data_IF_949481364464
#
_entry.id   IF_949481364464
#
_cell.length_a   1.000
_cell.length_b   1.000
_cell.length_c   1.000
_cell.angle_alpha   90.00
_cell.angle_beta   90.00
_cell.angle_gamma   90.00
#
_symmetry.space_group_name_H-M   'P 1'
#
loop_
_entity.id
_entity.type
_entity.pdbx_description
1 polymer ?
#
# COMPACT_ATOMS: atom_id res chain seq x y z
N UNK A 1 4.37 -8.83 5.55
CA UNK A 1 4.64 -7.61 4.47
C UNK A 1 4.82 -6.77 6.23
N UNK A 2 5.53 -5.43 6.11
CA UNK A 2 5.85 -4.53 7.30
C UNK A 2 5.88 -3.32 6.65
N UNK A 3 5.36 -2.27 7.60
CA UNK A 3 5.18 -1.10 7.42
C UNK A 3 6.08 -0.08 8.40
N UNK A 4 7.37 0.69 7.16
CA UNK A 4 8.19 1.44 7.99
C UNK A 4 7.47 2.69 8.20
N UNK A 5 7.07 2.88 9.73
CA UNK A 5 6.98 4.39 9.56
C UNK A 5 7.33 5.21 11.10
N UNK A 6 7.73 5.91 11.54
CA UNK A 6 7.56 6.26 12.69
C UNK A 6 6.82 6.01 13.85
N UNK A 7 6.92 6.06 15.32
CA UNK A 7 5.66 5.16 16.23
C UNK A 7 4.33 5.98 16.17
N UNK A 8 5.01 7.39 15.65
CA UNK A 8 3.47 8.24 15.49
C UNK A 8 3.07 7.95 14.04
N UNK A 9 3.23 7.41 13.10
CA UNK A 9 3.25 7.25 11.75
C UNK A 9 2.62 8.17 11.03
N UNK A 10 3.77 9.05 11.40
CA UNK A 10 3.79 10.37 10.76
C UNK A 10 3.99 10.71 9.03
N UNK A 11 4.47 9.44 8.49
CA UNK A 11 4.49 8.77 6.90
C UNK A 11 3.11 8.73 6.47
N UNK A 12 2.66 8.26 7.08
CA UNK A 12 1.21 7.25 7.06
C UNK A 12 0.05 8.56 7.15
N UNK A 13 0.17 9.62 8.21
CA UNK A 13 -0.51 10.90 8.28
C UNK A 13 -0.12 11.66 6.95
N UNK A 14 0.87 11.84 6.52
CA UNK A 14 1.06 12.60 5.40
C UNK A 14 0.60 11.88 4.17
N UNK A 15 0.11 11.14 4.23
CA UNK A 15 0.09 9.84 2.85
C UNK A 15 0.97 9.92 1.93
N UNK A 16 1.99 9.02 2.93
CA UNK A 16 3.27 8.12 2.36
C UNK A 16 3.44 6.99 3.29
N UNK A 17 3.35 6.17 2.35
CA UNK A 17 3.65 4.20 3.16
C UNK A 17 4.99 3.59 2.55
N UNK A 18 6.09 3.35 3.19
CA UNK A 18 7.10 2.50 3.16
C UNK A 18 6.53 1.00 3.80
N UNK A 19 6.97 0.18 2.65
CA UNK A 19 5.78 -0.91 2.65
C UNK A 19 7.45 -2.11 2.09
N UNK A 20 8.36 -3.10 3.54
CA UNK A 20 8.60 -4.22 3.00
C UNK A 20 8.04 -5.01 3.25
N UNK A 21 8.42 -6.18 2.06
CA UNK A 21 7.78 -7.16 1.70
C UNK A 21 8.57 -8.46 1.59
N UNK A 22 8.05 -9.26 2.07
CA UNK A 22 9.19 -10.71 1.86
C UNK A 22 8.10 -11.07 0.88
N UNK A 23 9.11 -11.51 -0.52
CA UNK A 23 8.17 -12.49 -1.47
C UNK A 23 8.75 -13.84 -1.75
N UNK A 24 8.40 -14.23 -2.33
CA UNK A 24 8.51 -15.76 -2.47
C UNK A 24 10.16 -16.05 -2.85
N UNK A 25 10.65 -17.39 -3.02
CA UNK A 25 12.16 -17.21 -2.41
C UNK A 25 13.26 -16.68 -1.67
N UNK A 26 12.40 -16.29 -0.57
CA UNK A 26 12.86 -15.20 0.07
C UNK A 26 13.80 -14.03 0.13
N UNK A 27 13.22 -13.52 -1.41
CA UNK A 27 13.60 -12.14 -1.94
C UNK A 27 13.01 -11.12 -0.90
N UNK A 28 13.29 -10.06 -0.81
CA UNK A 28 12.14 -8.59 -0.25
C UNK A 28 12.80 -7.48 -1.18
N UNK A 29 10.97 -7.30 -1.55
CA UNK A 29 11.59 -5.71 -2.42
C UNK A 29 10.94 -4.16 -1.06
N UNK A 30 11.25 -2.89 -1.68
CA UNK A 30 11.16 -2.38 -0.77
C UNK A 30 9.75 -1.11 -1.48
N UNK A 31 8.93 -0.42 -1.28
CA UNK A 31 8.26 0.31 -1.88
C UNK A 31 8.06 1.77 -1.12
N UNK A 32 8.04 2.82 -2.08
CA UNK A 32 7.70 3.78 -0.82
C UNK A 32 6.25 4.31 -2.11
N UNK A 33 5.28 4.28 -0.90
CA UNK A 33 3.99 4.93 -2.14
C UNK A 33 3.51 6.41 -1.38
N UNK A 34 3.10 7.02 -2.46
CA UNK A 34 2.75 8.24 -2.12
C UNK A 34 1.57 8.58 -2.31
N UNK A 35 0.23 8.52 -1.80
CA UNK A 35 -1.08 8.25 -2.29
C UNK A 35 -2.37 9.42 -2.15
N UNK A 36 -2.51 10.07 -2.94
CA UNK A 36 -3.68 11.12 -3.32
C UNK A 36 -4.91 11.25 -3.15
N UNK A 37 -5.97 11.71 -3.00
CA UNK A 37 -7.05 12.37 -3.53
C UNK A 37 -7.36 12.69 -4.59
N UNK A 38 -7.50 12.81 -5.79
CA UNK A 38 -8.05 13.36 -7.08
C UNK A 38 -6.65 13.33 -8.11
N UNK A 39 -6.78 14.18 -9.04
CA UNK A 39 -5.86 13.77 -10.03
C UNK A 39 -4.66 15.23 -10.25
N UNK A 40 -4.35 16.04 -8.96
CA UNK A 40 -3.22 17.43 -8.68
C UNK A 40 -2.38 16.86 -9.23
N UNK A 41 -1.84 17.86 -10.99
CA UNK A 41 -1.22 18.17 -11.12
C UNK A 41 0.62 18.22 -11.16
N UNK A 42 0.60 19.03 -10.07
CA UNK A 42 1.67 19.66 -9.90
C UNK A 42 3.30 18.92 -8.87
N UNK A 43 3.63 17.90 -8.74
CA UNK A 43 4.76 17.23 -8.03
C UNK A 43 5.75 16.85 -9.21
N UNK A 44 7.04 16.79 -9.38
CA UNK A 44 7.96 16.20 -10.04
C UNK A 44 8.10 14.72 -9.79
N UNK A 45 7.04 13.92 -10.70
CA UNK A 45 7.28 12.59 -10.43
C UNK A 45 8.88 12.21 -11.00
N UNK A 46 9.26 11.10 -9.88
CA UNK A 46 10.20 10.51 -10.01
C UNK A 46 10.20 9.57 -11.23
N UNK A 47 11.67 9.59 -11.96
CA UNK A 47 11.45 8.66 -12.85
C UNK A 47 11.45 7.14 -12.47
N UNK A 48 11.19 7.11 -13.21
CA UNK A 48 10.83 4.64 -13.08
C UNK A 48 9.78 4.78 -12.56
N UNK A 49 8.99 5.18 -11.92
CA UNK A 49 8.22 5.20 -10.76
C UNK A 49 6.85 4.44 -11.38
N UNK A 50 5.89 3.51 -11.05
CA UNK A 50 4.71 3.08 -11.49
C UNK A 50 3.47 4.14 -10.59
N UNK A 51 2.91 4.66 -11.86
CA UNK A 51 1.61 5.00 -11.03
C UNK A 51 0.41 4.58 -11.57
N UNK A 52 -0.96 4.69 -10.63
CA UNK A 52 -1.76 3.96 -10.50
C UNK A 52 -3.24 4.86 -10.12
N UNK A 53 -3.80 4.66 -10.50
CA UNK A 53 -5.25 4.93 -10.55
C UNK A 53 -6.13 4.29 -9.74
N UNK A 54 -6.82 4.42 -8.46
CA UNK A 54 -7.47 3.74 -8.11
C UNK A 54 -9.38 4.36 -8.42
N UNK A 55 -10.35 3.85 -8.49
CA UNK A 55 -11.21 4.37 -8.19
C UNK A 55 -11.29 3.25 -7.19
N UNK A 56 -12.12 3.91 -6.22
CA UNK A 56 -12.94 3.25 -5.24
C UNK A 56 -14.46 3.89 -5.15
N UNK A 57 -15.50 3.71 -4.08
CA UNK A 57 -16.56 4.29 -3.93
C UNK A 57 -16.40 5.18 -3.66
N UNK A 58 -16.76 6.44 -4.56
CA UNK A 58 -16.96 8.15 -4.50
C UNK A 58 -15.65 8.84 -4.15
N UNK A 59 -14.36 7.91 -4.94
CA UNK A 59 -13.40 8.59 -5.00
C UNK A 59 -12.64 8.30 -5.89
N UNK A 60 -11.83 9.10 -6.74
CA UNK A 60 -10.40 8.87 -7.60
C UNK A 60 -9.67 9.01 -6.77
N UNK A 61 -8.93 8.30 -6.71
CA UNK A 61 -6.90 8.11 -6.03
C UNK A 61 -6.05 8.03 -7.11
N UNK A 62 -4.93 8.86 -6.68
CA UNK A 62 -4.09 8.55 -7.78
C UNK A 62 -3.04 7.69 -6.44
N UNK A 63 -1.83 6.56 -6.68
CA UNK A 63 -1.10 6.39 -6.00
C UNK A 63 0.26 6.09 -7.03
N UNK A 64 1.60 6.84 -6.11
CA UNK A 64 2.64 6.64 -6.95
C UNK A 64 3.79 5.94 -5.95
N UNK A 65 4.30 5.02 -6.78
CA UNK A 65 4.67 4.16 -5.99
C UNK A 65 6.88 3.94 -6.48
N UNK A 66 7.00 4.19 -6.01
CA UNK A 66 8.75 3.40 -6.26
C UNK A 66 9.45 2.51 -6.07
N UNK A 67 9.69 1.49 -6.31
CA UNK A 67 9.90 0.41 -5.94
C UNK A 67 10.98 -0.67 -6.29
N UNK A 68 11.91 -0.75 -5.63
CA UNK A 68 13.33 -1.37 -5.65
C UNK A 68 12.84 -3.17 -4.92
N UNK A 69 14.23 -4.03 -5.54
CA UNK A 69 14.69 -5.48 -4.32
C UNK A 69 15.73 -5.09 -3.39
N UNK A 70 15.75 -5.57 -2.58
CA UNK A 70 16.26 -4.81 -1.55
C UNK A 70 16.96 -6.50 -1.17
N UNK A 71 18.20 -6.66 -0.58
CA UNK A 71 19.16 -7.87 -0.06
C UNK A 71 18.20 -8.94 1.74
N UNK A 72 18.42 -9.97 1.17
CA UNK A 72 17.66 -10.19 2.13
C UNK A 72 18.66 -9.97 3.59
N UNK A 73 19.88 -10.78 3.69
CA UNK A 73 20.59 -10.17 4.68
C UNK A 73 19.84 -8.42 5.88
N UNK A 74 20.65 -7.86 4.87
CA UNK A 74 19.54 -6.31 5.35
C UNK A 74 18.10 -5.89 5.30
N UNK A 75 17.38 -6.35 5.16
CA UNK A 75 15.78 -6.74 5.15
C UNK A 75 15.56 -7.53 6.23
N UNK A 76 16.38 -8.51 6.68
CA UNK A 76 16.39 -9.25 8.07
C UNK A 76 16.92 -8.13 9.12
N UNK A 77 17.93 -7.59 9.05
CA UNK A 77 18.64 -6.90 9.97
C UNK A 77 17.65 -5.67 10.53
N UNK A 78 16.88 -4.85 9.31
CA UNK A 78 16.35 -3.87 9.75
C UNK A 78 14.74 -4.70 10.50
N UNK A 79 14.46 -6.05 9.51
CA UNK A 79 13.29 -6.44 10.80
C UNK A 79 13.70 -6.81 12.07
N UNK A 80 14.59 -7.15 12.09
CA UNK A 80 15.22 -7.72 13.53
C UNK A 80 15.66 -6.43 14.37
N UNK A 81 15.74 -5.24 13.94
CA UNK A 81 16.00 -4.16 14.87
C UNK A 81 17.44 -3.72 15.13
N UNK A 82 18.31 -4.42 14.14
CA UNK A 82 19.29 -4.26 14.49
C UNK A 82 20.23 -3.10 13.34
N UNK A 83 19.58 -2.79 12.16
CA UNK A 83 19.72 -2.01 11.09
C UNK A 83 18.49 -1.35 11.03
N UNK A 84 19.17 0.22 10.76
CA UNK A 84 18.04 1.38 10.87
C UNK A 84 17.51 1.41 9.70
N UNK A 85 15.67 1.40 9.35
CA UNK A 85 15.36 1.23 8.33
C UNK A 85 15.26 2.52 6.96
N UNK A 86 16.08 3.18 7.49
CA UNK A 86 16.13 4.31 6.74
C UNK A 86 17.72 3.90 5.59
N UNK A 87 17.92 3.18 5.86
CA UNK A 87 19.47 2.45 5.22
C UNK A 87 19.20 1.49 3.78
N UNK A 88 17.91 1.11 4.18
CA UNK A 88 17.20 0.41 2.89
C UNK A 88 16.83 1.50 1.82
N UNK A 89 16.33 2.69 1.93
CA UNK A 89 15.81 3.51 0.89
C UNK A 89 17.00 4.14 0.27
N UNK A 90 16.77 4.06 -1.44
CA UNK A 90 17.81 5.16 -2.03
C UNK A 90 17.63 6.41 -1.97
N UNK A 91 18.41 7.16 -2.78
CA UNK A 91 17.74 8.98 -2.73
C UNK A 91 16.72 9.14 -3.30
N UNK A 92 16.71 8.64 -4.26
CA UNK A 92 15.13 8.54 -4.89
C UNK A 92 14.18 8.68 -3.67
N UNK A 93 13.93 7.38 -2.70
CA UNK A 93 12.57 6.81 -2.31
C UNK A 93 12.80 7.40 -1.15
N UNK A 94 14.10 8.59 -0.56
CA UNK A 94 14.10 9.07 0.65
C UNK A 94 13.56 10.42 0.37
N UNK A 95 13.45 11.10 -0.88
CA UNK A 95 13.30 12.27 -1.33
C UNK A 95 11.99 11.82 -1.00
N UNK A 96 11.26 10.97 -2.44
CA UNK A 96 9.62 10.42 -2.37
C UNK A 96 8.75 10.40 -0.77
N UNK A 97 10.11 10.10 -0.01
CA UNK A 97 9.24 9.82 1.49
C UNK A 97 8.89 10.78 1.92
N UNK A 98 10.17 11.93 1.70
CA UNK A 98 10.36 13.23 2.18
C UNK A 98 8.93 13.84 1.50
N UNK A 99 8.98 14.37 0.32
CA UNK A 99 8.11 15.05 -0.34
C UNK A 99 7.00 14.52 -1.37
N UNK A 100 6.67 13.34 -0.84
CA UNK A 100 5.23 12.68 -2.38
C UNK A 100 4.26 12.86 -1.61
N UNK A 101 4.13 13.10 -0.23
CA UNK A 101 3.05 13.45 0.30
C UNK A 101 2.12 14.37 0.12
N UNK A 102 1.00 14.88 1.31
CA UNK A 102 0.14 15.68 1.46
C UNK A 102 0.90 16.62 2.06
N UNK A 103 2.00 16.67 3.08
CA UNK A 103 2.69 17.06 3.96
C UNK A 103 4.07 16.97 3.80
N UNK A 104 5.09 17.71 4.06
CA UNK A 104 6.50 17.47 3.59
C UNK A 104 6.81 17.05 5.44
N UNK A 105 7.71 15.59 4.89
CA UNK A 105 8.47 15.51 6.42
C UNK A 105 9.91 15.85 5.60
N UNK A 106 10.61 15.48 7.14
CA UNK A 106 11.96 15.98 7.27
C UNK A 106 13.04 14.22 7.33
N UNK A 107 13.88 14.38 7.08
CA UNK A 107 15.08 13.87 6.80
C UNK A 107 15.74 13.25 8.15
N UNK A 108 15.35 13.61 8.66
CA UNK A 108 14.95 13.41 10.28
C UNK A 108 14.17 12.22 11.06
N UNK A 109 13.03 12.69 10.59
CA UNK A 109 11.81 11.53 10.92
C UNK A 109 12.12 9.98 10.23
N UNK A 110 12.57 10.22 9.15
CA UNK A 110 13.36 9.53 8.26
C UNK A 110 14.53 8.29 9.48
N UNK A 111 14.62 9.11 9.87
CA UNK A 111 15.33 8.51 11.22
C UNK A 111 15.28 7.86 12.26
N UNK A 112 14.25 7.59 12.67
CA UNK A 112 12.77 7.35 13.44
C UNK A 112 12.11 6.40 13.05
N UNK A 113 12.33 5.78 11.70
CA UNK A 113 11.59 4.68 11.45
C UNK A 113 11.60 3.53 12.20
N UNK A 114 10.48 2.93 12.32
CA UNK A 114 10.26 1.33 13.30
C UNK A 114 9.59 0.58 12.37
N UNK A 115 9.76 -1.07 12.29
CA UNK A 115 9.06 -1.72 11.66
C UNK A 115 7.89 -2.09 12.60
N UNK A 116 6.53 -1.98 11.86
CA UNK A 116 5.67 -2.13 12.20
C UNK A 116 4.78 -3.48 11.56
N UNK A 117 4.58 -4.32 12.11
CA UNK A 117 3.96 -5.73 11.70
C UNK A 117 4.40 -7.20 12.10
N UNK A 118 4.72 -7.93 11.31
CA UNK A 118 4.24 -8.38 10.20
C UNK A 118 2.56 -8.54 9.90
N UNK A 119 2.18 -7.44 9.62
CA UNK A 119 0.91 -7.81 8.25
C UNK A 119 1.14 -8.91 7.96
N UNK A 120 0.36 -10.07 7.54
CA UNK A 120 -0.10 -11.61 6.54
C UNK A 120 -0.97 -11.06 5.56
N UNK A 121 -0.46 -11.81 4.29
CA UNK A 121 -1.54 -11.13 3.01
C UNK A 121 -2.03 -12.43 2.37
N UNK A 122 -2.75 -12.96 2.68
CA UNK A 122 -2.83 -13.96 1.26
C UNK A 122 -3.67 -13.37 0.30
N UNK A 123 -3.78 -14.03 -1.14
CA UNK A 123 -4.08 -13.57 -2.30
C UNK A 123 -4.54 -14.62 -3.15
N UNK A 124 -5.76 -14.92 -3.65
CA UNK A 124 -6.63 -15.67 -4.19
C UNK A 124 -6.56 -14.79 -5.77
N UNK A 125 -6.50 -15.43 -6.94
CA UNK A 125 -6.59 -15.34 -7.96
C UNK A 125 -8.75 -15.96 -8.46
N UNK A 126 -9.24 -14.92 -8.82
CA UNK A 126 -10.67 -15.26 -8.87
C UNK A 126 -10.88 -15.34 -10.52
N UNK A 127 -11.19 -16.30 -10.74
CA UNK A 127 -11.44 -16.43 -12.09
C UNK A 127 -13.02 -15.72 -12.23
N UNK A 128 -12.79 -14.80 -13.31
CA UNK A 128 -13.71 -13.72 -14.16
C UNK A 128 -13.56 -13.72 -15.59
N UNK A 129 -12.91 -14.29 -16.22
CA UNK A 129 -12.93 -14.12 -17.31
C UNK A 129 -13.59 -14.45 -18.39
N UNK A 130 -14.85 -14.60 -18.07
CA UNK A 130 -16.47 -14.67 -18.80
C UNK A 130 -16.61 -13.65 -18.81
N UNK A 131 -16.53 -12.77 -18.27
CA UNK A 131 -17.16 -11.34 -17.23
C UNK A 131 -16.43 -10.60 -18.33
N UNK A 132 -14.85 -10.95 -19.14
CA UNK A 132 -14.11 -9.70 -19.76
C UNK A 132 -13.13 -9.21 -18.96
N UNK A 133 -13.28 -9.54 -17.22
CA UNK A 133 -12.00 -8.91 -16.46
C UNK A 133 -10.96 -9.97 -16.93
N UNK A 134 -9.70 -8.79 -16.90
CA UNK A 134 -8.49 -9.28 -17.13
C UNK A 134 -7.86 -9.74 -15.86
N UNK A 135 -8.10 -9.64 -14.90
CA UNK A 135 -7.99 -9.66 -13.77
C UNK A 135 -9.15 -9.53 -12.56
N UNK A 136 -8.98 -10.69 -11.61
CA UNK A 136 -9.33 -9.98 -10.21
C UNK A 136 -8.60 -10.80 -8.95
N UNK A 137 -8.69 -10.05 -8.31
CA UNK A 137 -7.90 -10.89 -7.06
C UNK A 137 -9.09 -10.65 -5.79
N UNK A 138 -8.72 -11.39 -4.83
CA UNK A 138 -9.18 -11.29 -3.62
C UNK A 138 -8.35 -11.49 -2.64
N UNK A 139 -7.86 -10.30 -1.80
CA UNK A 139 -6.46 -10.43 -0.65
C UNK A 139 -7.61 -10.15 0.37
N UNK A 140 -6.98 -11.09 1.09
CA UNK A 140 -6.89 -11.15 2.88
C UNK A 140 -5.90 -10.30 3.49
N UNK A 141 -6.21 -9.02 4.27
CA UNK A 141 -4.73 -8.77 5.09
C UNK A 141 -5.12 -9.11 6.66
N UNK A 142 -4.49 -9.17 7.56
CA UNK A 142 -4.27 -10.07 8.66
C UNK A 142 -3.24 -8.80 9.70
N UNK A 143 -3.88 -8.70 10.37
CA UNK A 143 -2.84 -7.68 11.29
C UNK A 143 -2.68 -8.67 12.54
N UNK A 144 -1.44 -7.58 13.35
CA UNK A 144 -0.79 -8.30 14.53
C UNK A 144 -1.71 -8.36 15.19
N UNK A 145 -3.14 -7.58 15.66
CA UNK A 145 -4.19 -7.53 16.47
C UNK A 145 -5.05 -8.21 16.14
N UNK A 146 -4.60 -8.94 14.95
CA UNK A 146 -6.04 -10.09 14.68
C UNK A 146 -6.98 -9.93 13.80
N UNK A 147 -7.07 -8.16 13.68
CA UNK A 147 -7.65 -7.36 12.59
C UNK A 147 -7.79 -8.30 11.29
N UNK A 148 -8.69 -7.80 10.23
CA UNK A 148 -8.73 -8.27 9.35
C UNK A 148 -9.44 -7.26 8.51
N UNK A 149 -8.64 -7.47 6.82
CA UNK A 149 -9.48 -6.92 6.29
C UNK A 149 -9.45 -7.32 4.94
N UNK A 150 -10.44 -7.79 3.93
CA UNK A 150 -10.33 -8.55 2.44
C UNK A 150 -10.93 -7.15 1.64
N UNK A 151 -9.80 -7.29 0.66
CA UNK A 151 -10.48 -6.30 -0.93
C UNK A 151 -10.27 -7.41 -1.12
N UNK A 152 -11.59 -7.10 -2.64
CA UNK A 152 -11.45 -7.74 -3.78
C UNK A 152 -10.77 -6.32 -5.15
N UNK A 153 -10.39 -6.79 -5.52
CA UNK A 153 -9.94 -6.11 -6.42
C UNK A 153 -9.42 -5.93 -8.01
N UNK A 154 -9.96 -5.50 -9.36
CA UNK A 154 -9.53 -5.69 -10.96
C UNK A 154 -8.67 -4.45 -11.05
N UNK A 155 -7.91 -4.51 -12.22
CA UNK A 155 -6.93 -3.76 -12.97
C UNK A 155 -7.36 -4.05 -14.38
N UNK A 156 -7.56 -2.96 -14.77
CA UNK A 156 -7.51 -2.36 -16.84
C UNK A 156 -6.49 -1.28 -17.10
N UNK A 157 -6.30 -1.17 -18.37
CA UNK A 157 -6.15 0.19 -18.77
C UNK A 157 -6.68 1.06 -18.85
N UNK A 158 -6.32 2.99 -18.86
CA UNK A 158 -7.61 3.41 -18.34
C UNK A 158 -8.65 3.70 -19.94
N UNK A 159 -8.23 3.53 -20.85
CA UNK A 159 -9.19 3.55 -21.93
C UNK A 159 -10.50 1.80 -22.01
N UNK A 160 -10.07 0.92 -20.41
CA UNK A 160 -11.27 -0.04 -20.61
C UNK A 160 -11.90 0.32 -19.37
N UNK A 161 -11.65 1.27 -18.97
CA UNK A 161 -12.82 1.61 -17.15
C UNK A 161 -13.98 1.48 -17.10
N UNK A 162 -14.01 1.89 -17.78
CA UNK A 162 -16.03 1.52 -17.90
C UNK A 162 -16.46 0.59 -17.98
N UNK A 163 -15.95 -0.61 -19.23
CA UNK A 163 -16.34 -2.08 -18.90
C UNK A 163 -15.93 -2.60 -18.16
N UNK A 164 -14.42 -2.70 -17.28
CA UNK A 164 -14.20 -3.12 -16.69
C UNK A 164 -15.60 -2.83 -15.13
N UNK A 165 -15.24 -1.65 -15.02
CA UNK A 165 -16.57 -1.02 -14.25
C UNK A 165 -17.76 -2.15 -13.99
N UNK A 166 -18.51 -2.36 -15.00
CA UNK A 166 -19.73 -2.78 -15.32
C UNK A 166 -19.51 -4.42 -15.03
N UNK A 167 -17.99 -4.85 -15.88
CA UNK A 167 -18.26 -6.56 -15.62
C UNK A 167 -17.82 -6.53 -13.94
N UNK A 168 -17.48 -5.77 -13.03
CA UNK A 168 -16.46 -6.04 -12.03
C UNK A 168 -17.68 -5.79 -10.97
N UNK A 169 -18.96 -5.18 -11.36
CA UNK A 169 -20.19 -4.61 -10.34
C UNK A 169 -20.41 -6.05 -10.48
N UNK A 170 -20.82 -6.46 -12.20
CA UNK A 170 -21.47 -7.99 -12.12
C UNK A 170 -20.84 -9.30 -11.65
N UNK A 171 -19.36 -9.13 -11.37
CA UNK A 171 -18.67 -10.67 -10.73
C UNK A 171 -19.36 -10.11 -9.02
N UNK A 172 -19.45 -9.08 -8.53
CA UNK A 172 -19.80 -8.72 -7.19
C UNK A 172 -21.00 -9.40 -6.65
N UNK A 173 -22.30 -9.34 -7.88
CA UNK A 173 -23.52 -9.23 -7.57
C UNK A 173 -24.03 -10.91 -7.99
N UNK A 174 -22.99 -11.87 -9.08
CA UNK A 174 -23.06 -13.35 -8.88
C UNK A 174 -22.49 -13.52 -7.74
N UNK A 175 -21.61 -13.03 -7.24
CA UNK A 175 -20.84 -13.51 -5.64
C UNK A 175 -21.70 -13.26 -4.99
N UNK A 176 -23.03 -12.41 -4.20
CA UNK A 176 -23.46 -12.18 -3.40
C UNK A 176 -22.35 -11.43 -2.65
N UNK A 177 -21.85 -10.77 -3.55
CA UNK A 177 -20.79 -9.83 -1.85
C UNK A 177 -21.60 -8.58 -1.90
N UNK A 178 -21.43 -8.81 -1.03
CA UNK A 178 -21.64 -6.98 0.11
C UNK A 178 -21.01 -5.99 0.43
N UNK A 179 -20.77 -5.01 -0.37
CA UNK A 179 -19.53 -4.07 -0.30
C UNK A 179 -19.95 -3.16 1.07
N UNK A 180 -18.84 -3.08 1.74
CA UNK A 180 -18.79 -2.83 3.07
C UNK A 180 -19.11 -0.79 2.82
N UNK A 181 -19.94 -0.49 3.85
CA UNK A 181 -19.53 1.10 3.79
C UNK A 181 -18.31 1.84 3.92
N UNK A 182 -18.18 2.31 2.99
CA UNK A 182 -17.03 3.37 2.92
C UNK A 182 -15.84 2.15 2.48
N UNK A 183 -14.93 2.85 1.99
CA UNK A 183 -13.25 2.67 1.64
C UNK A 183 -12.59 2.35 2.30
N UNK A 184 -11.86 1.94 3.22
CA UNK A 184 -11.31 1.64 4.16
C UNK A 184 -9.54 0.87 3.70
N UNK A 185 -8.51 1.76 4.03
CA UNK A 185 -7.33 1.73 3.77
C UNK A 185 -6.60 0.37 3.80
N UNK A 186 -5.75 -0.28 3.64
CA UNK A 186 -4.57 -0.77 4.60
C UNK A 186 -3.78 -0.16 5.64
N UNK A 187 -3.21 1.47 4.81
CA UNK A 187 -2.73 2.61 6.36
C UNK A 187 -3.96 2.94 7.14
N UNK A 188 -5.18 2.77 6.74
CA UNK A 188 -6.26 3.65 7.87
C UNK A 188 -6.47 2.39 8.79
N UNK A 189 -6.18 1.41 8.52
CA UNK A 189 -6.15 0.05 9.44
C UNK A 189 -4.89 -0.23 10.57
N UNK A 190 -3.70 0.04 9.54
CA UNK A 190 -2.59 0.24 10.50
C UNK A 190 -2.78 1.61 11.33
N UNK A 191 -3.21 2.59 11.25
CA UNK A 191 -2.91 4.09 12.03
C UNK A 191 -4.57 3.15 13.53
N UNK A 192 -5.80 2.85 13.21
CA UNK A 192 -6.24 1.88 13.78
C UNK A 192 -5.86 1.23 15.23
N UNK A 193 -4.86 -0.01 14.54
CA UNK A 193 -3.96 -1.06 15.11
C UNK A 193 -2.92 -0.42 16.05
N UNK A 194 -2.19 1.11 15.63
CA UNK A 194 -1.45 1.30 16.89
C UNK A 194 -1.80 2.47 17.33
N UNK A 195 -2.75 2.84 17.04
CA UNK A 195 -3.74 3.70 17.95
C UNK A 195 -4.21 3.23 19.15
N UNK A 196 -4.83 1.97 19.26
CA UNK A 196 -5.32 1.39 19.94
C UNK A 196 -4.30 0.45 21.50
N UNK A 197 -3.18 0.28 20.37
CA UNK A 197 -2.09 -0.40 21.25
C UNK A 197 -1.77 0.85 22.31
N UNK A 198 -2.14 1.98 22.08
CA UNK A 198 -1.73 2.57 23.18
C UNK A 198 -2.99 3.36 24.07
N UNK A 199 -3.73 3.13 24.18
CA UNK A 199 -4.85 3.77 24.87
C UNK A 199 -5.33 2.23 26.18
N UNK A 200 -4.28 1.43 26.04
CA UNK A 200 -3.90 0.19 27.21
C UNK A 200 -2.70 0.31 27.72
#
# INVERSE_FOLDING_TARGET
MYLLDTVDLDLVRAGVEIRLRRRARGRYDLAVSARRSGIARERIIPRNVRVELDIVPGALWQDIEDRCEVGSAAAAEVIAGSAASQELLSATQRSWACCGGNEAVDDAQLRELRVHGPLVVHRVKVNAQRLGLRRADLELYRYPSGRELLELSTRCWPQDVLQTATAFEQLLDERDVVVAPGHRTKASVWQDEIGIGRAS
#
